data_IF_384619973421
#
_entry.id   IF_384619973421
#
_cell.length_a   1.000
_cell.length_b   1.000
_cell.length_c   1.000
_cell.angle_alpha   90.00
_cell.angle_beta   90.00
_cell.angle_gamma   90.00
#
_symmetry.space_group_name_H-M   'P 1'
#
loop_
_entity.id
_entity.type
_entity.pdbx_description
1 polymer ?
#
# COMPACT_ATOMS: atom_id res chain seq x y z
N UNK A 1 -44.41 -4.00 5.22
CA UNK A 1 -43.83 -2.58 5.47
C UNK A 1 -44.34 -1.44 5.22
N UNK A 2 -44.73 -0.98 6.41
CA UNK A 2 -45.00 0.24 6.48
C UNK A 2 -44.07 1.55 6.80
N UNK A 3 -43.94 2.15 5.92
CA UNK A 3 -42.70 3.50 5.85
C UNK A 3 -43.88 4.71 5.88
N UNK A 4 -43.68 5.72 6.96
CA UNK A 4 -43.71 7.05 7.57
C UNK A 4 -42.52 7.91 7.58
N UNK A 5 -42.80 9.30 6.89
CA UNK A 5 -41.86 10.37 6.87
C UNK A 5 -42.78 11.21 8.08
N UNK A 6 -41.94 11.75 9.12
CA UNK A 6 -42.27 12.89 10.27
C UNK A 6 -41.57 14.04 9.96
N UNK A 7 -42.80 14.90 9.44
CA UNK A 7 -41.91 16.27 8.86
C UNK A 7 -42.38 16.88 10.59
N UNK A 8 -42.49 16.52 11.53
CA UNK A 8 -42.74 16.99 12.44
C UNK A 8 -42.67 16.38 13.92
N UNK A 9 -42.20 16.75 15.12
CA UNK A 9 -42.26 15.67 16.74
C UNK A 9 -43.69 15.22 16.47
N UNK A 10 -43.46 14.16 16.52
CA UNK A 10 -45.12 13.07 16.93
C UNK A 10 -45.16 13.69 18.15
N UNK A 11 -46.72 13.81 18.37
CA UNK A 11 -47.93 14.12 19.38
C UNK A 11 -48.52 12.54 19.57
N UNK A 12 -48.48 12.01 19.15
CA UNK A 12 -49.69 10.95 19.42
C UNK A 12 -48.75 9.51 18.82
N UNK A 13 -49.17 8.42 19.82
CA UNK A 13 -48.42 7.17 19.37
C UNK A 13 -48.33 7.07 18.00
N UNK A 14 -47.33 6.75 17.39
CA UNK A 14 -47.50 6.16 15.76
C UNK A 14 -46.66 4.68 16.33
N UNK A 15 -47.72 3.20 15.54
CA UNK A 15 -46.95 2.01 15.85
C UNK A 15 -47.11 1.57 14.50
N UNK A 16 -45.98 1.14 14.16
CA UNK A 16 -46.13 0.29 12.67
C UNK A 16 -46.95 -1.70 13.33
N UNK A 17 -47.45 -1.76 11.90
CA UNK A 17 -47.93 -3.65 11.55
C UNK A 17 -46.39 -4.45 12.42
N UNK A 18 -47.23 -5.61 12.07
CA UNK A 18 -45.57 -6.69 12.88
C UNK A 18 -44.87 -7.25 12.01
N UNK A 19 -44.59 -6.80 10.85
CA UNK A 19 -44.02 -6.94 9.59
C UNK A 19 -42.64 -6.42 9.30
N UNK A 20 -41.92 -6.93 8.69
CA UNK A 20 -40.56 -6.62 9.07
C UNK A 20 -40.07 -5.54 7.71
N UNK A 21 -38.88 -4.65 8.00
CA UNK A 21 -38.72 -3.32 6.93
C UNK A 21 -39.64 -2.55 7.32
N UNK A 22 -40.39 -2.35 8.85
CA UNK A 22 -41.53 -1.25 8.82
C UNK A 22 -40.18 -0.05 9.31
N UNK A 23 -40.11 1.16 8.52
CA UNK A 23 -39.52 2.29 7.89
C UNK A 23 -39.87 3.69 8.27
N UNK A 24 -39.32 4.39 9.40
CA UNK A 24 -39.48 5.89 9.91
C UNK A 24 -39.05 6.80 9.28
N UNK A 25 -38.90 7.79 8.76
CA UNK A 25 -37.99 8.20 7.96
C UNK A 25 -38.35 9.89 8.53
N UNK A 26 -37.12 10.32 9.71
CA UNK A 26 -37.27 12.17 10.20
C UNK A 26 -36.89 12.45 9.46
N UNK A 27 -37.93 13.41 8.86
CA UNK A 27 -37.62 14.93 7.80
C UNK A 27 -37.11 15.80 8.25
N UNK A 28 -36.05 16.29 8.43
CA UNK A 28 -35.27 17.30 9.54
C UNK A 28 -35.61 18.81 8.88
N UNK A 29 -36.50 19.48 7.97
CA UNK A 29 -36.86 20.82 8.13
C UNK A 29 -37.59 21.38 9.45
N UNK A 30 -36.97 21.29 10.66
CA UNK A 30 -37.84 21.74 11.82
C UNK A 30 -36.48 21.93 12.73
N UNK A 31 -35.02 22.31 12.57
CA UNK A 31 -33.91 22.52 13.20
C UNK A 31 -33.90 22.48 14.54
N UNK A 32 -33.95 21.15 15.44
CA UNK A 32 -34.15 20.58 16.44
C UNK A 32 -33.50 19.01 16.56
N UNK A 33 -32.94 18.76 17.80
CA UNK A 33 -32.82 17.45 18.16
C UNK A 33 -34.36 16.57 18.31
N UNK A 34 -33.59 15.22 17.60
CA UNK A 34 -35.15 14.41 17.89
C UNK A 34 -35.42 14.48 19.85
N UNK A 35 -36.34 14.79 20.35
CA UNK A 35 -36.87 14.77 22.03
C UNK A 35 -37.15 13.19 22.37
N UNK A 36 -36.86 12.78 23.61
CA UNK A 36 -37.13 11.70 23.94
C UNK A 36 -38.19 11.44 23.74
N UNK A 37 -38.77 12.70 24.30
CA UNK A 37 -40.52 12.62 24.08
C UNK A 37 -40.79 11.61 23.13
N UNK A 38 -40.50 12.61 21.36
CA UNK A 38 -41.22 12.20 20.37
C UNK A 38 -40.03 10.74 20.54
N UNK A 39 -39.50 10.01 20.26
CA UNK A 39 -38.84 8.85 20.31
C UNK A 39 -39.66 7.84 21.03
N UNK A 40 -40.49 7.73 21.70
CA UNK A 40 -40.87 6.96 23.26
C UNK A 40 -42.38 7.70 22.36
N UNK A 41 -43.08 8.14 21.29
CA UNK A 41 -44.09 7.96 20.98
C UNK A 41 -44.11 6.91 19.64
N UNK A 42 -42.56 6.67 19.27
CA UNK A 42 -42.52 5.90 17.98
C UNK A 42 -43.11 4.16 18.10
N UNK A 43 -43.18 3.35 17.75
CA UNK A 43 -42.96 1.50 18.05
C UNK A 43 -43.07 0.99 16.89
N UNK A 44 -42.21 -0.11 16.98
CA UNK A 44 -42.70 -1.63 15.96
C UNK A 44 -41.95 -1.12 14.47
N UNK A 45 -41.02 -0.08 14.18
CA UNK A 45 -40.39 0.06 13.25
C UNK A 45 -38.56 -0.69 13.66
N UNK A 46 -38.46 -1.17 12.63
CA UNK A 46 -36.44 -1.93 12.52
C UNK A 46 -35.65 -1.32 11.38
N UNK A 47 -36.20 -0.28 10.76
CA UNK A 47 -35.25 1.05 10.09
C UNK A 47 -35.74 2.56 10.39
N UNK A 48 -34.72 2.98 10.71
CA UNK A 48 -34.99 4.76 10.96
C UNK A 48 -33.64 5.18 9.63
N UNK A 49 -34.55 5.69 9.14
CA UNK A 49 -34.56 6.85 7.93
C UNK A 49 -34.26 8.52 8.39
N UNK A 50 -33.01 8.77 7.80
CA UNK A 50 -33.00 10.69 8.01
C UNK A 50 -33.09 11.03 6.05
N UNK A 51 -34.10 11.82 5.95
CA UNK A 51 -34.24 12.14 4.63
C UNK A 51 -34.31 14.07 5.04
N UNK A 52 -34.28 14.60 3.10
CA UNK A 52 -35.04 15.88 3.48
C UNK A 52 -33.97 17.24 4.03
N UNK A 53 -33.79 18.45 3.47
CA UNK A 53 -32.80 18.91 4.17
C UNK A 53 -32.62 19.32 5.64
N UNK A 54 -31.50 18.87 6.67
CA UNK A 54 -31.00 19.24 7.53
C UNK A 54 -30.52 20.82 7.32
N UNK A 55 -30.88 21.60 8.18
CA UNK A 55 -30.44 22.98 8.72
C UNK A 55 -29.47 22.91 8.83
N UNK A 56 -28.23 23.97 9.12
CA UNK A 56 -26.99 24.44 9.15
C UNK A 56 -26.57 23.70 10.78
N UNK A 57 -25.48 23.24 10.87
CA UNK A 57 -25.22 22.63 11.77
C UNK A 57 -25.04 21.12 11.96
N UNK A 58 -24.55 20.64 13.50
CA UNK A 58 -24.25 19.18 13.63
C UNK A 58 -25.65 18.58 14.12
N UNK A 59 -26.63 17.43 14.04
CA UNK A 59 -27.66 16.72 14.76
C UNK A 59 -26.92 15.80 15.26
N UNK A 60 -27.52 15.09 16.12
CA UNK A 60 -27.36 13.84 16.63
C UNK A 60 -28.58 12.58 17.00
N UNK A 61 -28.51 11.83 16.86
CA UNK A 61 -29.82 10.69 17.33
C UNK A 61 -29.23 10.01 17.97
N UNK A 62 -29.64 9.99 19.11
CA UNK A 62 -29.40 9.25 20.06
C UNK A 62 -30.60 7.75 20.19
N UNK A 63 -29.94 6.71 19.87
CA UNK A 63 -30.82 5.47 19.15
C UNK A 63 -31.08 4.84 20.83
N UNK A 64 -30.59 5.19 21.83
CA UNK A 64 -30.97 4.43 23.12
C UNK A 64 -32.21 5.09 23.35
N UNK A 65 -32.95 6.62 23.21
CA UNK A 65 -34.28 6.87 22.85
C UNK A 65 -35.52 5.81 22.42
N UNK A 66 -35.13 5.30 21.60
CA UNK A 66 -35.78 3.85 20.84
C UNK A 66 -36.30 2.91 21.38
N UNK A 67 -36.00 2.68 22.76
CA UNK A 67 -35.66 1.17 23.32
C UNK A 67 -37.32 0.52 23.30
N UNK A 68 -37.80 0.85 22.68
CA UNK A 68 -39.19 -0.17 22.45
C UNK A 68 -39.06 -0.58 20.42
N UNK A 69 -38.12 -0.05 19.97
CA UNK A 69 -38.30 -0.57 18.72
C UNK A 69 -36.72 -1.09 18.69
N UNK A 70 -36.19 -2.14 17.74
CA UNK A 70 -35.37 -2.93 17.26
C UNK A 70 -35.01 -2.40 16.51
N UNK A 71 -34.43 -0.95 15.98
CA UNK A 71 -33.88 -1.01 15.36
C UNK A 71 -32.43 -1.26 14.70
N UNK A 72 -32.80 -1.89 13.25
CA UNK A 72 -31.68 -2.92 12.40
C UNK A 72 -30.62 -2.27 11.84
N UNK A 73 -31.32 -0.79 11.06
CA UNK A 73 -30.84 -0.63 10.01
C UNK A 73 -31.33 1.19 9.98
N UNK A 74 -30.21 1.72 9.78
CA UNK A 74 -29.84 3.49 9.68
C UNK A 74 -29.96 3.51 7.95
N UNK A 75 -30.74 4.09 7.60
CA UNK A 75 -30.97 4.68 6.26
C UNK A 75 -31.02 6.18 6.09
N UNK A 76 -29.80 6.37 5.20
CA UNK A 76 -29.41 8.29 4.82
C UNK A 76 -29.73 8.47 3.29
N UNK A 77 -30.92 8.90 3.32
CA UNK A 77 -31.32 9.44 1.89
C UNK A 77 -30.49 11.11 1.15
N UNK A 78 -30.75 10.53 0.03
CA UNK A 78 -29.76 11.75 -1.05
C UNK A 78 -30.43 13.37 -0.37
N UNK A 79 -28.92 14.24 -0.31
CA UNK A 79 -29.86 15.40 -0.13
C UNK A 79 -30.62 15.85 1.05
N UNK A 80 -30.30 14.72 2.31
CA UNK A 80 -30.82 15.12 3.57
C UNK A 80 -30.15 16.24 4.67
N UNK A 81 -28.89 16.51 3.98
CA UNK A 81 -28.44 17.45 5.70
C UNK A 81 -27.54 18.07 4.77
N UNK A 82 -26.80 19.38 5.23
CA UNK A 82 -25.96 20.26 5.15
C UNK A 82 -25.07 20.65 6.28
N UNK A 83 -24.98 19.80 7.48
CA UNK A 83 -23.92 19.60 8.41
C UNK A 83 -24.05 18.12 8.48
N UNK A 84 -23.15 18.01 9.98
CA UNK A 84 -22.78 16.58 10.38
C UNK A 84 -24.02 16.05 10.75
N UNK A 85 -24.35 14.52 10.43
CA UNK A 85 -25.29 13.61 11.41
C UNK A 85 -24.48 12.49 11.80
N UNK A 86 -24.99 13.10 13.47
CA UNK A 86 -24.57 12.05 14.11
C UNK A 86 -25.63 10.93 14.41
N UNK A 87 -25.38 9.14 14.54
CA UNK A 87 -26.03 8.07 15.02
C UNK A 87 -25.43 7.60 16.35
N UNK A 88 -25.63 7.97 17.48
CA UNK A 88 -25.15 7.84 19.01
C UNK A 88 -25.81 6.56 19.36
N UNK A 89 -25.03 5.55 20.52
CA UNK A 89 -25.98 4.28 20.84
C UNK A 89 -26.32 3.82 19.82
N UNK A 90 -25.67 3.61 19.04
CA UNK A 90 -26.04 2.41 17.64
C UNK A 90 -25.77 1.12 18.53
N UNK A 91 -27.19 0.21 18.42
CA UNK A 91 -26.53 -1.19 18.79
C UNK A 91 -26.02 -2.06 18.02
N UNK A 92 -24.94 -3.31 18.22
CA UNK A 92 -24.07 -4.22 17.70
C UNK A 92 -25.11 -4.79 16.94
N UNK A 93 -24.12 -4.74 15.35
CA UNK A 93 -24.95 -5.39 14.09
C UNK A 93 -26.15 -4.82 13.35
N UNK A 94 -26.30 -3.43 14.23
CA UNK A 94 -27.41 -2.13 13.15
C UNK A 94 -26.38 -1.92 11.66
N UNK A 95 -27.10 -2.03 10.75
CA UNK A 95 -26.23 -1.44 9.37
C UNK A 95 -26.89 -0.19 9.39
N UNK A 96 -26.14 0.29 8.36
CA UNK A 96 -25.84 1.59 7.93
C UNK A 96 -25.93 1.65 6.40
N UNK A 97 -27.11 2.03 5.93
CA UNK A 97 -27.64 2.37 4.67
C UNK A 97 -27.23 3.69 4.33
N UNK A 98 -26.34 4.23 3.15
CA UNK A 98 -26.17 5.77 2.28
C UNK A 98 -26.47 5.38 0.79
N UNK A 99 -27.92 5.81 0.98
CA UNK A 99 -28.46 6.23 -0.36
C UNK A 99 -27.82 7.12 -1.63
N UNK A 100 -28.06 7.21 -2.69
CA UNK A 100 -27.43 8.49 -3.75
C UNK A 100 -27.28 9.95 -3.31
N UNK A 101 -26.58 10.68 -4.05
CA UNK A 101 -25.93 11.80 -3.83
C UNK A 101 -25.43 12.32 -2.79
N UNK A 102 -25.13 13.69 -2.80
CA UNK A 102 -23.83 13.73 -1.37
C UNK A 102 -24.14 13.91 -0.33
N UNK A 103 -23.84 13.42 0.33
CA UNK A 103 -24.51 12.86 1.88
C UNK A 103 -23.00 13.28 2.77
N UNK A 104 -22.95 14.25 3.91
CA UNK A 104 -22.24 15.26 4.52
C UNK A 104 -22.00 14.45 5.40
N UNK A 105 -21.03 14.79 6.34
CA UNK A 105 -20.26 14.00 7.51
C UNK A 105 -21.24 13.16 8.40
N UNK A 106 -21.32 11.75 8.08
CA UNK A 106 -21.86 10.79 9.06
C UNK A 106 -21.09 10.29 10.16
N UNK A 107 -21.48 10.37 11.52
CA UNK A 107 -20.89 9.59 12.46
C UNK A 107 -21.70 8.35 12.67
N UNK A 108 -21.01 7.35 12.85
CA UNK A 108 -21.85 5.92 13.51
C UNK A 108 -21.05 5.87 14.72
N UNK A 109 -21.93 5.82 16.11
CA UNK A 109 -20.77 5.55 16.92
C UNK A 109 -22.29 4.77 17.90
N UNK A 110 -21.24 3.46 18.14
CA UNK A 110 -21.80 2.16 18.72
C UNK A 110 -21.79 2.70 20.29
N UNK A 111 -23.41 1.33 20.86
CA UNK A 111 -23.28 1.37 22.16
C UNK A 111 -22.47 1.40 23.23
N UNK A 112 -21.23 0.42 22.83
CA UNK A 112 -20.72 0.22 23.78
C UNK A 112 -19.13 0.50 23.62
N UNK A 113 -18.10 0.26 24.72
CA UNK A 113 -16.69 0.88 24.50
C UNK A 113 -15.96 0.20 24.02
N UNK A 114 -16.16 -1.19 23.21
CA UNK A 114 -14.94 -2.32 22.88
C UNK A 114 -14.76 -2.20 21.13
N UNK A 115 -14.62 -1.07 20.70
CA UNK A 115 -14.43 -0.68 19.51
C UNK A 115 -13.69 -1.59 18.32
N UNK A 116 -12.71 -1.66 18.58
CA UNK A 116 -11.16 -2.88 18.31
C UNK A 116 -12.00 -3.88 18.20
N UNK A 117 -12.89 -4.79 18.79
CA UNK A 117 -13.80 -6.00 18.73
C UNK A 117 -15.29 -5.79 17.83
N UNK A 118 -15.92 -4.35 18.13
CA UNK A 118 -16.91 -4.28 17.32
C UNK A 118 -16.64 -4.71 15.31
N UNK A 119 -18.14 -4.38 15.08
CA UNK A 119 -17.94 -5.03 13.51
C UNK A 119 -19.24 -3.40 13.56
N UNK A 120 -19.28 -2.95 12.19
CA UNK A 120 -19.79 -2.32 11.20
C UNK A 120 -20.08 -2.76 9.83
N UNK A 121 -21.37 -2.60 9.22
CA UNK A 121 -21.69 -2.97 7.99
C UNK A 121 -22.14 -1.68 7.45
N UNK A 122 -21.78 -1.45 6.39
CA UNK A 122 -22.38 -0.06 5.50
C UNK A 122 -22.67 -0.30 4.00
N UNK A 123 -23.71 0.25 3.84
CA UNK A 123 -24.14 0.17 2.35
C UNK A 123 -24.06 1.33 1.88
N UNK A 124 -23.83 1.61 0.71
CA UNK A 124 -23.50 2.48 -0.43
C UNK A 124 -24.20 2.14 -1.79
N UNK A 125 -25.00 3.34 -1.77
CA UNK A 125 -25.80 3.28 -2.92
C UNK A 125 -27.27 2.64 -2.91
N UNK A 126 -27.75 2.83 -3.78
CA UNK A 126 -29.28 1.64 -4.15
C UNK A 126 -29.64 1.17 -5.82
N UNK A 127 -29.77 0.23 -5.72
CA UNK A 127 -29.96 -0.58 -7.27
C UNK A 127 -30.53 0.58 -8.08
N UNK A 128 -30.23 0.45 -8.95
CA UNK A 128 -30.16 1.44 -10.41
C UNK A 128 -30.18 2.66 -10.06
N UNK A 129 -29.40 3.32 -9.51
CA UNK A 129 -29.24 4.33 -9.46
C UNK A 129 -27.55 5.40 -9.28
N UNK A 130 -27.34 6.27 -9.41
CA UNK A 130 -26.14 7.08 -9.70
C UNK A 130 -25.28 6.52 -8.60
N UNK A 131 -24.31 6.99 -8.68
CA UNK A 131 -22.70 6.55 -7.64
C UNK A 131 -23.49 7.38 -6.27
N UNK A 132 -22.89 6.91 -5.01
CA UNK A 132 -23.12 7.84 -3.68
C UNK A 132 -21.88 8.53 -3.59
N UNK A 133 -22.45 9.30 -3.10
CA UNK A 133 -20.77 10.06 -2.28
C UNK A 133 -21.08 10.45 -0.62
N UNK A 134 -20.60 10.17 0.05
CA UNK A 134 -20.33 10.77 1.82
C UNK A 134 -18.79 11.18 1.42
N UNK A 135 -19.15 12.58 2.40
CA UNK A 135 -18.38 13.63 2.84
C UNK A 135 -16.91 12.79 3.31
N UNK A 136 -17.57 12.59 4.65
CA UNK A 136 -17.15 11.73 5.63
C UNK A 136 -17.68 10.66 6.28
N UNK A 137 -16.89 9.64 7.02
CA UNK A 137 -17.96 8.69 7.85
C UNK A 137 -16.99 8.27 8.17
N UNK A 138 -17.33 8.79 10.09
CA UNK A 138 -16.74 8.18 11.07
C UNK A 138 -17.82 6.89 11.82
N UNK A 139 -16.18 5.68 11.88
CA UNK A 139 -16.69 4.45 12.82
C UNK A 139 -15.92 4.84 14.05
N UNK A 140 -17.22 4.16 15.32
CA UNK A 140 -16.32 4.64 16.63
C UNK A 140 -17.14 3.86 17.59
N UNK A 141 -16.78 3.86 18.82
CA UNK A 141 -17.81 3.59 19.86
C UNK A 141 -17.72 4.68 20.93
N UNK A 142 -18.71 4.09 21.62
CA UNK A 142 -19.14 5.26 23.05
C UNK A 142 -17.98 6.19 23.80
N UNK A 143 -16.35 4.95 23.59
CA UNK A 143 -15.73 5.97 24.31
C UNK A 143 -14.74 6.66 23.26
N UNK A 144 -14.81 6.24 21.49
CA UNK A 144 -14.35 6.98 20.82
C UNK A 144 -13.00 6.47 20.08
N UNK A 145 -13.30 5.24 20.27
CA UNK A 145 -12.08 4.36 19.91
C UNK A 145 -12.96 3.62 17.97
N UNK A 146 -12.30 3.69 17.48
CA UNK A 146 -12.31 3.16 16.18
C UNK A 146 -13.31 1.42 16.48
N UNK A 147 -13.37 1.01 14.67
CA UNK A 147 -14.57 -0.08 15.03
C UNK A 147 -13.24 -1.24 14.26
N UNK A 148 -13.17 -2.35 15.17
CA UNK A 148 -12.13 -3.53 14.30
C UNK A 148 -12.50 -3.83 12.99
N UNK A 149 -14.04 -4.03 12.42
CA UNK A 149 -14.28 -4.89 11.74
C UNK A 149 -15.33 -4.04 11.03
N UNK A 150 -14.65 -3.64 9.75
CA UNK A 150 -16.05 -3.23 9.03
C UNK A 150 -16.07 -3.57 7.52
N UNK A 151 -17.29 -3.58 7.11
CA UNK A 151 -17.93 -4.64 5.88
C UNK A 151 -18.35 -3.28 4.96
N UNK A 152 -18.43 -2.94 3.68
CA UNK A 152 -18.57 -2.00 3.02
C UNK A 152 -19.28 -2.21 1.43
N UNK A 153 -20.07 -2.87 1.18
CA UNK A 153 -21.21 -3.12 0.34
C UNK A 153 -21.43 -1.68 -0.40
N UNK A 154 -21.42 -1.91 -2.11
CA UNK A 154 -21.87 -1.12 -2.68
C UNK A 154 -22.61 -1.86 -3.75
N UNK A 155 -23.68 -0.98 -3.75
CA UNK A 155 -24.87 -0.59 -4.76
C UNK A 155 -24.76 0.17 -5.84
N UNK A 156 -25.70 -0.26 -7.02
CA UNK A 156 -25.38 1.02 -8.21
C UNK A 156 -25.97 0.79 -9.10
N UNK A 157 -25.65 1.61 -10.10
CA UNK A 157 -25.87 0.91 -11.96
C UNK A 157 -24.62 1.07 -12.10
N UNK A 158 -24.34 -0.21 -13.33
CA UNK A 158 -23.02 -1.07 -13.86
C UNK A 158 -22.17 0.62 -14.32
N UNK A 159 -21.25 0.45 -14.04
CA UNK A 159 -20.22 2.21 -14.65
C UNK A 159 -20.11 3.27 -13.91
N UNK A 160 -20.84 3.34 -12.52
CA UNK A 160 -20.58 4.07 -11.37
C UNK A 160 -19.89 3.83 -10.47
N UNK A 161 -19.16 4.66 -9.82
CA UNK A 161 -18.67 4.08 -8.50
C UNK A 161 -19.24 5.03 -7.14
N UNK A 162 -19.15 4.63 -6.44
CA UNK A 162 -19.37 4.55 -4.82
C UNK A 162 -18.22 5.76 -4.31
N UNK A 163 -18.40 6.32 -3.50
CA UNK A 163 -17.38 7.27 -2.99
C UNK A 163 -17.09 7.32 -1.78
N UNK A 164 -16.77 7.40 -0.90
CA UNK A 164 -16.56 8.11 0.66
C UNK A 164 -14.95 9.01 0.66
N UNK A 165 -15.08 10.18 0.18
CA UNK A 165 -14.22 10.60 0.80
C UNK A 165 -13.02 10.63 1.93
N UNK A 166 -13.92 10.35 3.25
CA UNK A 166 -12.69 10.99 4.34
C UNK A 166 -13.54 9.47 5.15
N UNK A 167 -12.68 8.29 5.24
CA UNK A 167 -12.84 7.48 6.19
C UNK A 167 -12.16 7.34 7.19
N UNK A 168 -12.77 7.43 8.66
CA UNK A 168 -12.29 7.73 9.62
C UNK A 168 -12.56 6.35 11.12
N UNK A 169 -11.35 6.06 11.33
CA UNK A 169 -11.66 5.13 12.07
C UNK A 169 -10.48 4.63 12.70
N UNK A 170 -10.31 4.85 14.27
CA UNK A 170 -8.92 4.84 14.88
C UNK A 170 -8.75 3.90 15.54
N UNK A 171 -9.05 2.38 14.78
CA UNK A 171 -8.89 0.98 15.25
C UNK A 171 -9.10 0.17 14.46
N UNK A 172 -9.65 0.05 13.09
CA UNK A 172 -9.26 -0.35 12.25
C UNK A 172 -8.56 -1.35 11.64
N UNK A 173 -8.75 -2.83 11.88
CA UNK A 173 -7.90 -3.95 11.79
C UNK A 173 -8.38 -4.92 10.57
N UNK A 174 -9.41 -4.66 9.97
CA UNK A 174 -10.38 -5.36 9.09
C UNK A 174 -11.43 -4.47 8.08
N UNK A 175 -10.95 -4.31 6.97
CA UNK A 175 -11.57 -3.68 5.96
C UNK A 175 -12.08 -4.70 4.68
N UNK A 176 -13.48 -3.99 4.62
CA UNK A 176 -13.92 -5.44 3.56
C UNK A 176 -14.83 -4.57 2.40
N UNK A 177 -14.34 -4.20 1.24
CA UNK A 177 -14.97 -3.93 0.10
C UNK A 177 -15.57 -5.01 -0.79
N UNK A 178 -17.29 -4.76 -1.31
CA UNK A 178 -17.98 -5.40 -1.55
C UNK A 178 -18.81 -5.20 -2.52
N UNK A 179 -19.31 -6.09 -2.94
CA UNK A 179 -20.37 -5.09 -4.34
C UNK A 179 -20.52 -5.20 -5.40
N UNK A 180 -21.28 -4.67 -6.03
CA UNK A 180 -21.32 -4.53 -7.75
C UNK A 180 -20.22 -4.23 -8.46
N UNK A 181 -20.28 -2.86 -7.69
CA UNK A 181 -19.55 -1.80 -8.19
C UNK A 181 -17.96 -0.97 -7.73
N UNK A 182 -17.87 -0.69 -7.60
CA UNK A 182 -16.14 0.37 -7.84
C UNK A 182 -16.51 0.99 -6.33
N UNK A 183 -15.52 0.91 -5.37
CA UNK A 183 -15.47 1.93 -4.49
C UNK A 183 -14.55 2.69 -4.39
N UNK A 184 -14.56 3.88 -4.26
CA UNK A 184 -13.36 4.84 -4.64
C UNK A 184 -13.37 5.23 -2.88
N UNK A 185 -12.67 4.82 -1.54
CA UNK A 185 -11.84 6.20 -0.44
C UNK A 185 -11.02 6.69 -1.00
N UNK A 186 -11.17 7.86 -1.10
CA UNK A 186 -10.63 9.07 -1.10
C UNK A 186 -9.15 8.84 -0.19
N UNK A 187 -9.84 9.59 0.77
CA UNK A 187 -8.83 8.90 2.27
C UNK A 187 -9.19 7.97 3.21
N UNK A 188 -8.27 7.22 3.64
CA UNK A 188 -8.42 6.82 5.00
C UNK A 188 -7.75 6.89 6.29
N UNK A 189 -8.49 7.23 7.09
CA UNK A 189 -7.49 7.77 8.12
C UNK A 189 -7.89 6.37 9.44
N UNK A 190 -6.57 5.93 9.66
CA UNK A 190 -6.66 5.06 10.73
C UNK A 190 -5.69 5.00 11.77
N UNK A 191 -5.37 4.12 12.87
CA UNK A 191 -4.15 4.31 13.45
C UNK A 191 -3.86 2.76 14.33
N UNK A 192 -4.76 1.94 13.97
CA UNK A 192 -4.06 0.39 14.44
C UNK A 192 -2.90 -0.10 13.60
N UNK A 193 -2.17 -1.30 14.53
CA UNK A 193 -0.79 -1.53 14.53
C UNK A 193 -0.97 -2.18 13.04
N UNK A 194 -2.34 -2.66 12.94
CA UNK A 194 -2.34 -3.81 11.48
C UNK A 194 -3.70 -3.69 11.08
N UNK A 195 -3.75 -3.70 9.89
CA UNK A 195 -4.86 -3.48 8.69
C UNK A 195 -4.67 -4.71 7.64
N UNK A 196 -5.92 -5.03 7.83
CA UNK A 196 -6.29 -6.13 6.56
C UNK A 196 -7.32 -5.06 5.34
N UNK A 197 -6.97 -4.96 4.07
CA UNK A 197 -8.37 -5.01 3.19
C UNK A 197 -8.31 -5.81 2.42
N UNK A 198 -9.77 -6.54 2.25
CA UNK A 198 -10.19 -7.52 1.54
C UNK A 198 -11.39 -6.44 0.49
N UNK A 199 -10.58 -6.72 -1.16
CA UNK A 199 -11.76 -6.11 -2.57
C UNK A 199 -12.27 -7.29 -3.17
N UNK A 200 -13.47 -7.68 -2.13
CA UNK A 200 -14.31 -8.46 -3.10
C UNK A 200 -15.34 -8.38 -4.05
N UNK A 201 -15.69 -6.32 -4.35
CA UNK A 201 -16.26 -6.05 -5.47
C UNK A 201 -15.98 -6.21 -6.83
N UNK A 202 -17.04 -5.85 -7.46
CA UNK A 202 -17.33 -6.73 -8.82
C UNK A 202 -16.43 -5.69 -9.95
N UNK A 203 -16.46 -4.46 -9.26
CA UNK A 203 -15.04 -3.86 -9.75
C UNK A 203 -14.41 -2.97 -9.41
N UNK A 204 -13.46 -2.16 -10.03
CA UNK A 204 -12.11 -2.10 -8.97
C UNK A 204 -12.16 -1.05 -8.05
N UNK A 205 -11.83 -1.53 -6.68
CA UNK A 205 -12.11 -0.34 -5.49
C UNK A 205 -10.59 0.38 -5.32
N UNK A 206 -10.54 1.55 -4.89
CA UNK A 206 -9.37 2.58 -4.48
C UNK A 206 -9.33 2.76 -3.55
N UNK A 207 -8.29 2.77 -2.61
CA UNK A 207 -7.94 3.90 -1.66
C UNK A 207 -7.14 5.04 -1.91
N UNK A 208 -6.91 6.27 -2.05
CA UNK A 208 -5.92 7.34 -2.92
C UNK A 208 -5.33 7.78 -2.27
N UNK A 209 -5.46 7.69 -1.04
CA UNK A 209 -4.37 7.84 0.25
C UNK A 209 -4.72 7.25 1.74
N UNK A 210 -3.73 6.68 2.34
CA UNK A 210 -3.81 6.21 3.07
C UNK A 210 -3.06 6.43 4.21
N UNK A 211 -3.44 7.38 5.23
CA UNK A 211 -3.13 7.85 6.27
C UNK A 211 -3.23 7.28 7.28
N UNK A 212 -2.62 5.95 8.29
CA UNK A 212 -2.24 5.34 9.01
C UNK A 212 -0.88 5.16 9.57
N UNK A 213 -0.60 6.29 10.72
CA UNK A 213 0.50 6.41 11.26
C UNK A 213 1.11 5.57 12.50
N UNK A 214 -0.10 4.62 12.93
CA UNK A 214 0.00 3.43 14.09
C UNK A 214 0.55 2.25 13.21
N UNK A 215 0.66 2.22 11.33
CA UNK A 215 0.63 1.26 10.59
C UNK A 215 2.05 0.33 10.92
N UNK A 216 2.26 -1.09 11.43
CA UNK A 216 3.40 -1.48 11.27
C UNK A 216 3.20 -2.95 10.29
N UNK A 217 2.10 -3.30 10.01
CA UNK A 217 1.82 -4.69 9.46
C UNK A 217 0.38 -4.44 8.41
N UNK A 218 0.29 -4.31 7.06
CA UNK A 218 -0.61 -4.39 6.44
C UNK A 218 -1.06 -5.81 5.24
N UNK A 219 -2.16 -5.75 4.95
CA UNK A 219 -2.54 -7.05 3.69
C UNK A 219 -3.55 -6.06 3.26
N UNK A 220 -3.14 -6.38 1.74
CA UNK A 220 -4.44 -6.02 0.82
C UNK A 220 -4.60 -7.20 0.19
N UNK A 221 -5.66 -7.54 -0.22
CA UNK A 221 -6.09 -8.49 -1.11
C UNK A 221 -7.34 -8.66 -1.76
N UNK A 222 -6.42 -8.01 -3.11
CA UNK A 222 -7.76 -8.33 -4.48
C UNK A 222 -8.43 -9.59 -4.82
N UNK A 223 -9.35 -10.08 -4.34
CA UNK A 223 -10.03 -11.38 -4.53
C UNK A 223 -11.37 -11.15 -5.33
N UNK A 224 -12.16 -9.63 -5.85
CA UNK A 224 -12.45 -9.41 -6.98
C UNK A 224 -11.94 -9.74 -8.36
N UNK A 225 -12.90 -9.54 -9.06
CA UNK A 225 -12.36 -9.23 -10.89
C UNK A 225 -11.69 -8.00 -10.92
N UNK A 226 -11.51 -7.20 -10.28
CA UNK A 226 -11.19 -5.81 -10.11
C UNK A 226 -9.78 -5.60 -10.00
N UNK A 227 -9.34 -4.23 -10.00
CA UNK A 227 -7.76 -4.06 -9.32
C UNK A 227 -8.12 -3.39 -7.90
N UNK A 228 -7.71 -3.76 -7.02
CA UNK A 228 -7.47 -2.85 -5.58
C UNK A 228 -6.45 -1.37 -5.64
N UNK A 229 -6.44 -0.62 -5.75
CA UNK A 229 -5.62 0.54 -5.87
C UNK A 229 -5.00 1.22 -4.70
N UNK A 230 -4.39 0.70 -3.89
CA UNK A 230 -3.91 1.57 -2.48
C UNK A 230 -2.72 2.92 -3.14
N UNK A 231 -3.49 4.07 -3.38
CA UNK A 231 -2.50 5.52 -3.77
C UNK A 231 -1.88 5.73 -2.42
N UNK A 232 -0.66 7.02 -2.41
CA UNK A 232 0.27 7.39 -1.24
C UNK A 232 -0.36 7.07 -0.04
N UNK A 233 0.53 5.71 -0.01
CA UNK A 233 0.23 5.28 1.49
C UNK A 233 1.80 6.01 2.47
N UNK A 234 1.38 6.85 3.47
CA UNK A 234 2.13 8.04 4.10
C UNK A 234 1.85 7.63 4.96
N UNK A 235 2.93 6.75 5.57
CA UNK A 235 3.29 6.23 6.94
C UNK A 235 4.37 7.41 7.46
N UNK A 236 3.90 8.76 7.70
CA UNK A 236 4.67 9.61 8.52
C UNK A 236 5.04 9.17 10.16
N UNK A 237 4.52 8.05 10.37
CA UNK A 237 4.62 7.45 12.04
C UNK A 237 5.44 6.23 12.38
N UNK A 238 4.94 4.97 12.74
CA UNK A 238 5.34 3.69 12.95
C UNK A 238 5.69 3.18 11.86
N UNK A 239 6.48 3.27 10.68
CA UNK A 239 7.56 2.23 9.84
C UNK A 239 6.60 0.89 9.91
N UNK A 240 6.50 0.78 8.52
CA UNK A 240 5.77 -0.44 7.94
C UNK A 240 6.67 -1.57 7.90
N UNK A 241 6.86 -3.11 9.09
CA UNK A 241 7.36 -3.70 8.86
C UNK A 241 7.52 -4.88 7.79
N UNK A 242 5.53 -4.97 7.46
CA UNK A 242 5.38 -5.94 6.88
C UNK A 242 3.72 -5.55 6.12
N UNK A 243 4.58 -5.65 4.37
CA UNK A 243 3.01 -5.78 3.45
C UNK A 243 3.21 -7.11 2.86
N UNK A 244 1.80 -7.58 3.04
CA UNK A 244 1.53 -8.37 1.93
C UNK A 244 0.23 -7.92 1.04
N UNK A 245 0.62 -8.85 -0.99
CA UNK A 245 -0.20 -8.39 -1.70
C UNK A 245 -0.74 -9.21 -2.27
N UNK A 246 -2.14 -9.45 -2.56
CA UNK A 246 -2.16 -11.15 -2.84
C UNK A 246 -3.44 -10.44 -4.18
N UNK A 247 -3.04 -11.29 -4.88
CA UNK A 247 -4.55 -11.13 -6.55
C UNK A 247 -3.46 -9.88 -7.41
N UNK A 248 -4.52 -8.62 -7.90
CA UNK A 248 -4.44 -7.71 -8.63
C UNK A 248 -4.37 -6.36 -7.72
N UNK A 249 -3.41 -6.46 -6.81
CA UNK A 249 -3.15 -4.82 -6.27
C UNK A 249 -2.30 -3.84 -6.46
N UNK A 250 -2.19 -2.72 -6.93
CA UNK A 250 -1.53 -1.79 -7.46
C UNK A 250 -1.43 -0.89 -6.26
N UNK A 251 -0.23 -0.91 -5.49
CA UNK A 251 0.20 -0.09 -4.50
C UNK A 251 1.50 1.27 -4.59
N UNK A 252 0.96 1.97 -4.20
CA UNK A 252 2.00 2.93 -3.76
C UNK A 252 2.51 3.67 -2.48
N UNK A 253 3.82 3.30 -2.14
CA UNK A 253 4.64 3.84 -1.10
C UNK A 253 5.17 4.72 -1.42
N UNK A 254 4.98 5.76 -1.18
CA UNK A 254 6.22 7.06 -1.76
C UNK A 254 7.15 7.36 -0.74
N UNK A 255 7.21 6.87 0.72
CA UNK A 255 7.94 7.03 1.62
C UNK A 255 8.12 6.06 2.90
N UNK A 256 8.87 5.68 3.37
CA UNK A 256 8.72 4.31 3.96
C UNK A 256 10.67 5.15 4.79
N UNK A 257 10.70 5.05 6.47
CA UNK A 257 11.74 5.47 7.32
C UNK A 257 12.04 3.89 7.86
N UNK A 258 11.29 3.09 7.74
CA UNK A 258 11.93 1.62 8.26
C UNK A 258 13.53 0.88 8.51
N UNK A 259 13.78 1.00 9.45
CA UNK A 259 15.06 0.75 9.79
C UNK A 259 15.36 -0.77 10.53
N UNK A 260 13.88 -1.48 10.92
CA UNK A 260 14.63 -2.67 11.40
C UNK A 260 14.33 -4.31 9.76
N UNK A 261 13.49 -3.59 8.86
CA UNK A 261 13.97 -4.26 7.82
C UNK A 261 12.52 -4.76 7.80
N UNK A 262 12.16 -4.37 6.38
CA UNK A 262 10.99 -4.52 5.33
C UNK A 262 10.39 -6.14 5.33
N UNK A 263 9.29 -7.02 5.46
CA UNK A 263 9.07 -8.07 4.51
C UNK A 263 8.10 -7.68 3.64
N UNK A 264 8.01 -7.70 2.03
CA UNK A 264 6.76 -7.84 1.24
C UNK A 264 6.38 -9.41 0.41
N UNK A 265 5.60 -9.25 0.65
CA UNK A 265 4.96 -10.71 0.07
C UNK A 265 4.21 -9.68 -0.93
N UNK A 266 4.30 -10.35 -1.65
CA UNK A 266 3.60 -10.32 -3.71
C UNK A 266 3.99 -10.70 -4.71
N UNK A 267 4.59 -12.16 -4.33
CA UNK A 267 4.79 -12.90 -5.36
C UNK A 267 3.57 -13.65 -6.56
N UNK A 268 2.64 -13.47 -5.99
CA UNK A 268 0.64 -13.47 -6.63
C UNK A 268 0.58 -12.17 -7.21
N UNK A 269 1.43 -10.96 -6.82
CA UNK A 269 0.36 -10.05 -8.02
C UNK A 269 1.13 -9.72 -8.94
N UNK A 270 -0.22 -9.20 -9.74
CA UNK A 270 0.38 -9.05 -11.18
C UNK A 270 -0.14 -7.03 -11.46
N UNK A 271 0.07 -6.74 -10.43
CA UNK A 271 -0.27 -4.83 -10.77
C UNK A 271 1.24 -4.26 -10.50
N UNK A 272 1.43 -2.97 -10.80
CA UNK A 272 2.60 -1.98 -10.77
C UNK A 272 2.22 -1.60 -9.23
N UNK A 273 3.58 -2.40 -8.57
CA UNK A 273 3.94 -1.63 -6.97
C UNK A 273 5.22 -0.80 -6.93
N UNK A 274 5.30 0.21 -6.43
CA UNK A 274 5.72 1.44 -5.86
C UNK A 274 6.50 1.66 -4.49
N UNK A 275 7.72 1.36 -4.73
CA UNK A 275 8.13 1.27 -3.05
C UNK A 275 9.13 2.04 -2.62
N UNK A 276 9.17 2.81 -1.92
CA UNK A 276 10.18 3.74 -1.34
C UNK A 276 10.32 3.33 -0.09
N UNK A 277 11.88 2.88 0.16
CA UNK A 277 12.17 2.40 1.64
C UNK A 277 13.53 3.83 1.77
N UNK A 278 13.04 4.77 2.39
CA UNK A 278 14.11 5.62 2.53
C UNK A 278 15.52 5.88 3.24
N UNK A 279 15.05 4.62 4.26
CA UNK A 279 16.11 4.74 5.14
C UNK A 279 17.09 2.62 4.90
N UNK A 280 16.11 2.32 4.06
CA UNK A 280 16.04 0.76 4.54
C UNK A 280 16.55 0.12 5.60
N UNK A 281 16.95 -1.09 5.65
CA UNK A 281 17.65 -1.69 6.57
C UNK A 281 18.98 -1.53 7.06
N UNK A 282 18.91 -1.51 9.03
CA UNK A 282 20.33 -0.48 9.65
C UNK A 282 21.02 -2.33 9.68
N UNK A 283 22.10 -2.10 10.15
CA UNK A 283 23.36 -3.13 10.36
C UNK A 283 22.37 -4.01 11.40
N UNK A 284 23.01 -5.49 10.46
CA UNK A 284 21.89 -6.45 10.64
C UNK A 284 20.61 -6.81 11.17
N UNK A 285 20.31 -5.88 9.77
CA UNK A 285 18.68 -6.50 10.03
C UNK A 285 18.54 -6.45 8.14
N UNK A 286 17.32 -6.72 7.63
CA UNK A 286 17.32 -6.94 6.26
C UNK A 286 15.78 -6.97 5.61
N UNK A 287 15.81 -6.16 4.45
CA UNK A 287 14.81 -5.61 3.58
C UNK A 287 14.79 -7.03 2.69
N UNK A 288 13.63 -7.50 3.04
CA UNK A 288 12.90 -8.87 2.37
C UNK A 288 11.98 -8.53 1.23
N UNK A 289 12.05 -8.06 -0.16
CA UNK A 289 10.64 -7.67 -1.02
C UNK A 289 10.79 -9.18 -2.14
N UNK A 290 9.61 -9.66 -2.47
CA UNK A 290 9.01 -10.16 -3.12
C UNK A 290 7.50 -9.76 -4.25
N UNK A 291 7.71 -9.51 -5.36
CA UNK A 291 6.77 -8.73 -6.29
C UNK A 291 6.52 -9.75 -7.37
N UNK A 292 5.27 -9.77 -7.72
CA UNK A 292 5.14 -10.85 -8.89
C UNK A 292 5.21 -9.58 -10.13
N UNK A 293 4.52 -9.70 -11.10
CA UNK A 293 4.66 -9.53 -12.56
C UNK A 293 4.37 -8.16 -12.77
N UNK A 294 4.41 -7.48 -11.76
CA UNK A 294 3.87 -6.30 -12.48
C UNK A 294 5.05 -5.52 -12.56
N UNK A 295 5.13 -4.32 -13.49
CA UNK A 295 5.77 -2.98 -13.59
C UNK A 295 6.43 -2.68 -12.43
N UNK A 296 7.66 -3.11 -11.52
CA UNK A 296 7.69 -2.76 -9.88
C UNK A 296 8.65 -1.36 -10.33
N UNK A 297 8.39 -0.93 -9.12
CA UNK A 297 9.52 0.43 -8.53
C UNK A 297 9.60 0.62 -7.40
N UNK A 298 11.32 -0.07 -7.05
CA UNK A 298 11.69 -0.34 -5.67
C UNK A 298 12.79 0.85 -5.13
N UNK A 299 12.48 1.57 -4.71
CA UNK A 299 13.81 2.66 -3.64
C UNK A 299 13.98 2.10 -2.33
N UNK A 300 15.94 1.59 -2.32
CA UNK A 300 15.72 1.68 -1.27
C UNK A 300 16.98 1.96 -0.42
N UNK A 301 17.32 2.47 0.83
CA UNK A 301 18.33 3.11 1.08
C UNK A 301 19.15 2.58 1.82
N UNK A 302 19.28 0.86 2.27
CA UNK A 302 20.09 0.71 3.08
C UNK A 302 21.42 0.52 2.33
N UNK A 303 21.74 1.36 3.57
CA UNK A 303 23.38 1.67 3.33
C UNK A 303 24.11 0.56 4.41
N UNK A 304 23.82 -0.12 5.05
CA UNK A 304 24.88 -1.15 6.02
C UNK A 304 23.80 -2.75 6.41
N UNK A 305 22.54 -2.48 6.34
CA UNK A 305 21.69 -3.79 6.20
C UNK A 305 22.06 -4.33 5.08
N UNK A 306 21.24 -5.31 4.38
CA UNK A 306 21.37 -6.43 3.21
C UNK A 306 19.45 -6.45 3.09
N UNK A 307 19.45 -6.40 1.79
CA UNK A 307 18.18 -6.02 0.56
C UNK A 307 18.60 -7.16 -0.65
N UNK A 308 17.09 -8.03 -0.55
CA UNK A 308 17.06 -9.24 -0.54
C UNK A 308 15.84 -9.15 -1.76
N UNK A 309 15.94 -8.58 -2.54
CA UNK A 309 14.75 -8.50 -3.79
C UNK A 309 14.62 -9.36 -4.74
N UNK A 310 13.25 -9.42 -5.12
CA UNK A 310 12.81 -11.27 -5.95
C UNK A 310 12.27 -10.21 -6.61
N UNK A 311 11.60 -9.84 -8.06
CA UNK A 311 10.84 -9.46 -9.09
C UNK A 311 9.96 -10.61 -10.27
N UNK A 312 8.60 -10.51 -10.75
CA UNK A 312 8.11 -10.73 -11.88
C UNK A 312 8.60 -10.70 -12.93
N UNK A 313 8.28 -11.13 -14.22
CA UNK A 313 8.21 -10.52 -15.32
C UNK A 313 8.19 -9.59 -15.83
N UNK A 314 7.46 -8.49 -15.09
CA UNK A 314 7.44 -7.20 -15.49
C UNK A 314 8.64 -6.56 -15.68
N UNK A 315 8.25 -4.73 -16.11
CA UNK A 315 9.81 -3.83 -16.50
C UNK A 315 10.06 -3.39 -15.09
N UNK A 316 10.68 -3.86 -14.12
CA UNK A 316 11.08 -3.59 -12.93
C UNK A 316 12.02 -2.23 -13.02
N UNK A 317 11.88 -1.54 -12.24
CA UNK A 317 13.18 -0.57 -12.03
C UNK A 317 13.33 -0.36 -10.17
N UNK A 318 14.62 -0.81 -10.28
CA UNK A 318 15.50 -0.79 -8.65
C UNK A 318 16.32 -0.06 -8.81
N UNK A 319 15.86 0.69 -7.51
CA UNK A 319 17.18 1.88 -7.04
C UNK A 319 17.72 1.28 -5.99
N UNK A 320 19.19 1.02 -5.45
CA UNK A 320 19.75 0.95 -4.20
C UNK A 320 20.39 2.09 -4.19
N UNK A 321 19.65 3.21 -3.22
CA UNK A 321 20.19 4.53 -2.69
C UNK A 321 21.52 4.54 -1.75
N UNK A 322 21.34 3.20 -0.73
CA UNK A 322 22.47 3.33 0.17
C UNK A 322 23.38 2.98 0.10
N UNK A 323 25.16 3.78 0.08
CA UNK A 323 26.07 3.54 0.54
C UNK A 323 26.76 2.34 1.48
N UNK A 324 27.28 1.11 0.74
CA UNK A 324 27.43 0.27 1.11
C UNK A 324 26.36 -1.09 1.33
N UNK A 325 25.52 -0.70 0.69
CA UNK A 325 24.25 -1.91 0.29
C UNK A 325 24.73 -2.80 -0.15
N UNK A 326 24.35 -4.29 0.35
CA UNK A 326 24.50 -5.31 -0.07
C UNK A 326 23.16 -6.12 0.10
N UNK A 327 23.41 -7.53 -0.58
CA UNK A 327 22.48 -8.59 -0.97
C UNK A 327 21.99 -9.40 -2.09
N UNK A 328 20.57 -9.56 -2.51
CA UNK A 328 20.72 -9.76 -3.36
C UNK A 328 19.59 -9.56 -4.65
N UNK A 329 19.30 -9.43 -5.96
CA UNK A 329 18.53 -9.21 -6.73
C UNK A 329 17.86 -10.75 -7.99
N UNK A 330 16.72 -10.55 -7.52
CA UNK A 330 16.56 -12.05 -8.37
C UNK A 330 15.25 -11.16 -9.54
N UNK A 331 15.64 -11.22 -10.83
CA UNK A 331 14.45 -10.90 -11.61
C UNK A 331 14.30 -12.10 -12.44
N UNK A 332 13.08 -11.98 -12.75
CA UNK A 332 12.39 -13.30 -13.40
C UNK A 332 12.65 -13.32 -14.73
N UNK A 333 12.16 -14.08 -15.66
CA UNK A 333 12.68 -14.38 -17.26
C UNK A 333 11.31 -13.69 -17.49
N UNK A 334 11.17 -12.91 -18.28
CA UNK A 334 10.67 -11.75 -19.22
C UNK A 334 10.89 -11.85 -20.73
N UNK A 335 9.84 -11.24 -21.21
CA UNK A 335 9.80 -11.04 -23.12
C UNK A 335 10.76 -10.03 -23.38
N UNK A 336 10.80 -10.37 -24.87
CA UNK A 336 11.40 -9.56 -25.50
C UNK A 336 11.13 -8.31 -25.36
N UNK A 337 11.99 -7.06 -25.39
CA UNK A 337 11.17 -5.54 -25.08
C UNK A 337 10.63 -5.17 -23.79
N UNK A 338 10.31 -6.03 -22.44
CA UNK A 338 10.55 -6.04 -21.81
C UNK A 338 11.80 -5.73 -20.47
N UNK A 339 12.16 -4.56 -20.24
CA UNK A 339 13.75 -4.49 -19.83
C UNK A 339 13.50 -3.99 -18.33
N UNK A 340 14.31 -4.74 -17.58
CA UNK A 340 14.48 -4.39 -16.08
C UNK A 340 16.07 -3.39 -15.87
N UNK A 341 15.76 -2.55 -14.58
CA UNK A 341 16.80 -1.39 -14.64
C UNK A 341 17.49 -1.37 -13.61
N UNK A 342 18.36 -1.81 -12.69
CA UNK A 342 18.87 -1.60 -11.72
C UNK A 342 19.95 -0.45 -11.38
N UNK A 343 19.55 0.54 -10.64
CA UNK A 343 20.45 1.72 -10.14
C UNK A 343 20.76 1.55 -8.87
N UNK A 344 22.53 1.37 -8.70
CA UNK A 344 23.11 1.32 -7.79
C UNK A 344 23.99 2.09 -7.03
N UNK A 345 23.82 2.32 -5.89
CA UNK A 345 24.91 3.34 -5.51
C UNK A 345 26.26 2.83 -4.73
N UNK A 346 26.97 3.49 -5.07
CA UNK A 346 28.58 2.81 -4.67
C UNK A 346 28.51 2.28 -3.29
N UNK A 347 28.72 0.92 -3.49
CA UNK A 347 28.85 0.05 -2.55
C UNK A 347 29.66 -0.36 -1.07
N UNK A 348 30.75 0.51 -1.53
CA UNK A 348 32.33 0.58 -0.28
C UNK A 348 31.99 -0.97 -0.30
N UNK A 349 32.69 -1.63 -1.49
CA UNK A 349 33.61 -3.11 -0.95
C UNK A 349 34.32 -3.69 -0.03
N UNK A 350 34.29 -4.52 1.06
CA UNK A 350 35.12 -5.07 1.93
C UNK A 350 36.13 -5.88 1.75
N UNK A 351 36.36 -6.82 0.58
CA UNK A 351 37.44 -7.26 0.11
C UNK A 351 37.14 -9.24 -0.28
N UNK A 352 36.46 -9.74 -0.05
CA UNK A 352 35.98 -10.68 0.00
C UNK A 352 35.00 -11.77 -0.87
N UNK A 353 33.49 -10.75 -1.26
CA UNK A 353 32.33 -10.90 -1.87
C UNK A 353 31.61 -9.85 -2.73
N UNK A 354 31.02 -9.94 -4.01
CA UNK A 354 30.56 -9.09 -4.30
C UNK A 354 29.38 -8.40 -3.44
N UNK A 355 29.10 -6.59 -3.40
CA UNK A 355 28.39 -6.44 -2.58
C UNK A 355 26.44 -6.89 -3.08
N UNK A 356 26.67 -6.57 -4.16
CA UNK A 356 25.16 -7.81 -4.43
C UNK A 356 25.84 -8.44 -5.63
N UNK A 357 24.64 -9.25 -5.50
CA UNK A 357 24.52 -10.65 -6.45
C UNK A 357 23.01 -10.42 -7.31
N UNK A 358 23.29 -10.62 -8.49
CA UNK A 358 22.19 -10.39 -9.38
C UNK A 358 21.72 -11.72 -10.24
N UNK A 359 20.72 -11.78 -10.66
CA UNK A 359 19.85 -13.53 -11.00
C UNK A 359 18.97 -13.36 -11.99
N UNK A 360 19.26 -13.79 -12.97
CA UNK A 360 18.30 -13.38 -14.09
C UNK A 360 18.58 -12.43 -15.11
N UNK A 361 19.54 -11.25 -14.81
CA UNK A 361 19.82 -10.30 -15.48
C UNK A 361 20.38 -10.64 -16.99
N UNK A 362 19.83 -10.44 -18.19
CA UNK A 362 19.64 -10.69 -19.60
C UNK A 362 19.72 -9.39 -20.37
N UNK A 363 21.05 -9.04 -20.58
CA UNK A 363 21.16 -8.22 -21.44
C UNK A 363 20.72 -8.04 -22.65
N UNK A 364 20.19 -9.32 -23.15
CA UNK A 364 20.00 -9.43 -24.95
C UNK A 364 18.69 -9.07 -24.78
N UNK A 365 17.67 -8.71 -23.60
CA UNK A 365 16.50 -8.43 -23.26
C UNK A 365 16.10 -6.92 -23.06
N UNK A 366 17.44 -5.76 -22.99
CA UNK A 366 17.65 -4.44 -23.16
C UNK A 366 17.65 -4.40 -21.29
N UNK A 367 18.48 -5.37 -20.28
CA UNK A 367 18.34 -4.91 -19.09
C UNK A 367 19.53 -4.29 -18.90
N UNK A 368 19.34 -3.23 -17.95
CA UNK A 368 20.39 -2.07 -17.89
C UNK A 368 20.81 -2.12 -15.89
N UNK A 369 22.18 -1.50 -16.40
CA UNK A 369 22.79 -2.01 -14.65
C UNK A 369 23.64 -0.02 -15.28
N UNK A 370 22.65 0.47 -14.10
CA UNK A 370 23.33 1.99 -13.91
C UNK A 370 24.20 1.94 -12.41
N UNK A 371 25.32 2.49 -12.58
CA UNK A 371 26.06 2.79 -11.32
C UNK A 371 25.69 4.66 -11.03
N UNK A 372 25.27 4.99 -9.79
CA UNK A 372 24.49 6.09 -9.74
C UNK A 372 25.20 6.90 -9.39
N UNK A 373 26.66 7.21 -8.92
CA UNK A 373 27.97 7.91 -8.69
C UNK A 373 28.41 8.28 -9.74
N UNK A 374 28.17 7.54 -11.11
CA UNK A 374 28.35 7.90 -12.45
C UNK A 374 27.83 8.36 -12.92
N UNK A 375 27.32 9.72 -13.48
CA UNK A 375 26.71 10.21 -15.01
C UNK A 375 27.20 10.18 -15.95
N UNK A 376 28.76 9.64 -16.21
CA UNK A 376 28.89 9.33 -17.32
C UNK A 376 29.33 7.98 -18.17
N UNK A 377 28.53 6.64 -17.00
CA UNK A 377 28.39 5.48 -17.21
C UNK A 377 27.99 5.08 -18.37
N UNK A 378 27.50 5.70 -19.10
CA UNK A 378 27.24 5.12 -20.72
C UNK A 378 28.49 4.61 -21.84
N UNK A 379 29.50 3.94 -20.50
CA UNK A 379 30.91 3.89 -21.41
C UNK A 379 30.86 2.26 -21.70
N UNK A 380 32.07 1.90 -22.66
CA UNK A 380 32.08 1.01 -23.09
C UNK A 380 32.33 -0.29 -21.33
N UNK A 381 32.15 -1.29 -21.49
CA UNK A 381 32.66 -2.23 -20.32
C UNK A 381 33.93 -2.92 -20.99
N UNK A 382 35.05 -3.22 -20.21
CA UNK A 382 36.39 -3.06 -20.04
C UNK A 382 36.45 -4.86 -20.14
N UNK A 383 36.24 -5.91 -20.85
CA UNK A 383 36.66 -6.94 -20.70
C UNK A 383 38.04 -7.37 -20.07
N UNK A 384 38.07 -8.31 -18.66
CA UNK A 384 39.23 -8.79 -18.50
C UNK A 384 39.64 -10.62 -18.77
N UNK A 385 40.87 -10.34 -19.67
CA UNK A 385 40.84 -11.94 -19.98
C UNK A 385 41.55 -12.44 -18.42
N UNK A 386 41.31 -13.62 -18.58
CA UNK A 386 41.51 -14.68 -17.31
C UNK A 386 43.47 -15.08 -17.31
N UNK A 387 44.18 -15.03 -18.19
CA UNK A 387 45.30 -15.21 -18.90
C UNK A 387 46.13 -13.76 -18.18
N UNK A 388 45.21 -12.75 -18.28
CA UNK A 388 46.19 -11.85 -17.43
C UNK A 388 46.01 -11.42 -16.13
N UNK A 389 45.23 -11.79 -15.60
CA UNK A 389 44.69 -11.79 -14.41
C UNK A 389 45.77 -12.85 -13.65
N UNK A 390 46.27 -14.05 -14.23
CA UNK A 390 46.87 -15.29 -13.88
C UNK A 390 48.34 -15.02 -14.16
N UNK A 391 49.11 -13.94 -14.68
CA UNK A 391 50.33 -13.59 -15.14
C UNK A 391 50.71 -12.24 -13.95
N UNK A 392 49.68 -11.48 -13.79
CA UNK A 392 49.28 -10.59 -12.67
C UNK A 392 49.53 -10.91 -11.23
N UNK A 393 48.94 -12.44 -10.91
CA UNK A 393 48.85 -13.13 -9.90
C UNK A 393 50.28 -13.42 -9.51
N UNK A 394 50.81 -14.24 -10.19
CA UNK A 394 51.97 -14.68 -10.63
C UNK A 394 53.30 -13.86 -10.22
N UNK A 395 53.14 -12.95 -10.83
CA UNK A 395 53.96 -11.79 -10.78
C UNK A 395 53.76 -11.16 -9.41
N UNK A 396 53.18 -11.00 -8.58
CA UNK A 396 52.99 -10.57 -7.50
C UNK A 396 52.25 -11.56 -6.17
N UNK A 397 52.81 -12.53 -6.29
CA UNK A 397 52.57 -13.80 -5.06
C UNK A 397 50.94 -13.76 -5.17
N UNK A 398 50.08 -13.75 -5.52
CA UNK A 398 48.91 -13.67 -5.58
C UNK A 398 48.06 -15.08 -5.87
N UNK A 399 46.90 -15.42 -5.55
CA UNK A 399 45.65 -16.80 -6.22
C UNK A 399 44.93 -16.41 -7.35
N UNK A 400 45.19 -16.50 -8.47
CA UNK A 400 43.95 -16.13 -9.78
C UNK A 400 43.07 -16.34 -9.38
N UNK A 401 42.68 -18.16 -8.32
CA UNK A 401 41.53 -18.17 -8.18
C UNK A 401 40.28 -17.31 -7.01
N UNK A 402 40.98 -16.51 -6.37
CA UNK A 402 40.41 -15.74 -5.62
C UNK A 402 39.75 -14.31 -6.01
N UNK A 403 38.50 -13.67 -5.79
CA UNK A 403 38.32 -12.63 -6.42
C UNK A 403 38.61 -11.51 -6.08
N UNK A 404 39.40 -11.21 -4.79
CA UNK A 404 40.54 -10.20 -4.26
C UNK A 404 41.46 -10.22 -5.30
N UNK A 405 41.85 -10.76 -5.98
CA UNK A 405 42.92 -10.94 -7.09
C UNK A 405 42.62 -10.55 -8.26
N UNK A 406 41.61 -10.68 -8.74
CA UNK A 406 40.66 -10.33 -9.98
C UNK A 406 40.85 -8.55 -10.06
N UNK A 407 39.61 -7.69 -8.73
CA UNK A 407 39.39 -6.91 -7.99
C UNK A 407 40.64 -6.20 -7.72
N UNK A 408 41.44 -6.57 -7.45
CA UNK A 408 43.22 -6.01 -7.60
C UNK A 408 43.62 -5.85 -8.82
N UNK A 409 43.21 -6.41 -9.80
CA UNK A 409 43.91 -6.71 -10.99
C UNK A 409 43.05 -5.24 -11.75
N UNK A 410 41.74 -5.17 -11.97
CA UNK A 410 41.46 -4.34 -12.71
C UNK A 410 41.70 -3.08 -11.91
N UNK A 411 41.71 -2.33 -10.96
CA UNK A 411 42.16 -1.56 -10.36
C UNK A 411 43.85 -0.87 -10.22
N UNK A 412 44.71 -1.89 -10.17
CA UNK A 412 46.02 -1.70 -9.50
C UNK A 412 47.02 -1.26 -10.70
N UNK A 413 47.59 -0.03 -10.43
CA UNK A 413 49.02 0.17 -11.26
C UNK A 413 49.82 -0.99 -11.94
N UNK A 414 49.72 -1.24 -12.87
CA UNK A 414 50.20 -2.40 -13.28
C UNK A 414 49.47 -3.96 -13.59
N UNK A 415 48.18 -3.46 -13.31
CA UNK A 415 47.22 -4.13 -13.76
C UNK A 415 46.58 -3.66 -14.87
N UNK A 416 45.15 -3.50 -15.12
CA UNK A 416 43.98 -2.43 -15.94
C UNK A 416 44.20 -0.91 -15.80
N UNK A 417 44.60 -0.69 -14.69
CA UNK A 417 44.44 0.96 -14.33
C UNK A 417 43.16 1.55 -15.02
N UNK A 418 42.34 1.05 -14.30
CA UNK A 418 40.92 1.67 -14.39
C UNK A 418 41.03 3.07 -14.43
N UNK A 419 40.56 3.83 -15.80
CA UNK A 419 39.97 4.94 -15.50
C UNK A 419 39.32 5.34 -14.37
N UNK A 420 39.01 6.73 -13.65
CA UNK A 420 38.08 6.79 -12.82
C UNK A 420 36.51 6.97 -13.51
N UNK A 421 35.61 6.04 -13.07
CA UNK A 421 33.93 6.29 -13.64
C UNK A 421 34.18 5.18 -14.89
N UNK A 422 35.23 4.11 -15.04
CA UNK A 422 35.64 3.40 -15.98
C UNK A 422 34.66 1.81 -15.18
N UNK A 423 34.13 0.91 -16.18
CA UNK A 423 33.79 0.11 -15.60
C UNK A 423 34.06 -1.33 -16.07
N UNK A 424 34.66 -2.49 -15.79
CA UNK A 424 35.52 -3.58 -16.56
C UNK A 424 34.50 -4.84 -15.85
N UNK A 425 34.53 -5.70 -16.80
CA UNK A 425 33.83 -7.34 -16.60
C UNK A 425 34.70 -8.50 -16.74
N UNK A 426 34.92 -9.41 -15.83
CA UNK A 426 35.58 -10.55 -15.31
C UNK A 426 34.78 -12.12 -15.16
N UNK A 427 34.72 -13.18 -15.77
CA UNK A 427 34.36 -14.22 -15.34
C UNK A 427 34.99 -15.16 -14.06
N UNK A 428 34.20 -15.26 -12.98
CA UNK A 428 35.04 -16.24 -11.82
C UNK A 428 33.54 -17.34 -11.64
N UNK A 429 34.42 -18.72 -11.30
CA UNK A 429 33.88 -19.60 -11.34
C UNK A 429 32.43 -19.80 -11.26
N UNK A 430 32.15 -19.35 -12.83
CA UNK A 430 30.96 -19.64 -13.56
C UNK A 430 30.00 -18.17 -13.39
N UNK A 431 30.49 -17.49 -12.59
CA UNK A 431 29.68 -15.92 -12.59
C UNK A 431 30.60 -14.29 -13.16
N UNK A 432 29.88 -14.30 -13.52
CA UNK A 432 30.21 -12.45 -14.28
C UNK A 432 30.36 -11.53 -13.15
N UNK A 433 31.57 -10.99 -12.73
CA UNK A 433 31.92 -9.42 -12.38
C UNK A 433 32.16 -8.32 -13.05
N UNK A 434 31.35 -7.30 -12.49
CA UNK A 434 31.43 -6.12 -12.74
C UNK A 434 32.24 -4.75 -11.45
N UNK A 435 33.08 -4.32 -12.15
CA UNK A 435 33.71 -3.04 -10.93
C UNK A 435 33.82 -2.28 -11.71
N UNK A 436 33.41 -1.25 -10.81
CA UNK A 436 33.49 -0.25 -11.43
C UNK A 436 34.21 0.78 -10.38
N UNK A 437 35.37 2.13 -10.63
CA UNK A 437 36.17 2.60 -10.16
C UNK A 437 35.33 4.00 -9.84
N UNK A 438 35.21 4.56 -9.40
CA UNK A 438 34.49 5.69 -8.94
C UNK A 438 35.68 6.14 -8.55
N UNK A 439 36.65 6.03 -7.88
CA UNK A 439 38.12 6.83 -7.21
C UNK A 439 38.79 7.11 -8.29
N UNK A 440 40.07 7.88 -8.11
CA UNK A 440 40.99 8.12 -9.41
C UNK A 440 41.46 6.95 -9.42
N UNK A 441 42.05 6.57 -10.97
CA UNK A 441 43.08 6.18 -11.13
C UNK A 441 44.14 5.51 -10.46
N UNK A 442 44.37 4.11 -10.32
CA UNK A 442 45.63 3.31 -9.88
C UNK A 442 45.06 3.14 -8.29
N UNK A 443 44.26 3.86 -7.80
CA UNK A 443 43.62 3.82 -6.42
C UNK A 443 43.68 2.25 -5.80
N UNK A 444 43.56 1.88 -5.07
CA UNK A 444 42.74 0.79 -4.36
C UNK A 444 41.73 1.20 -4.52
N UNK A 445 40.97 -0.58 -4.51
CA UNK A 445 39.17 -0.17 -4.21
C UNK A 445 39.28 0.60 -2.57
N UNK A 446 38.21 1.74 -2.87
CA UNK A 446 37.96 2.52 -2.43
C UNK A 446 36.61 3.12 -1.86
N UNK A 447 36.23 3.76 -0.78
CA UNK A 447 34.88 4.42 -0.75
C UNK A 447 34.38 5.31 -1.93
N UNK A 448 33.48 4.79 -2.63
CA UNK A 448 33.01 4.82 -3.82
C UNK A 448 32.53 3.80 -5.15
N UNK A 449 33.66 2.85 -4.93
CA UNK A 449 33.88 2.01 -6.04
C UNK A 449 32.88 1.09 -5.54
N UNK A 450 32.66 0.03 -6.27
CA UNK A 450 31.28 -0.58 -6.98
C UNK A 450 31.80 -2.03 -7.39
N UNK A 451 31.19 -3.34 -6.78
CA UNK A 451 31.44 -5.08 -6.77
C UNK A 451 30.26 -5.27 -7.36
N UNK A 452 29.71 -5.59 -8.40
CA UNK A 452 28.20 -6.52 -8.69
C UNK A 452 28.67 -7.31 -8.92
N UNK A 453 27.99 -8.46 -8.63
CA UNK A 453 28.36 -9.94 -8.96
C UNK A 453 26.40 -10.56 -9.81
N UNK A 454 27.15 -10.92 -11.11
CA UNK A 454 25.74 -11.62 -12.17
C UNK A 454 26.24 -13.28 -11.93
N UNK A 455 24.78 -13.68 -11.80
CA UNK A 455 24.63 -15.12 -11.65
C UNK A 455 24.83 -15.63 -13.04
N UNK A 456 25.98 -16.47 -13.32
CA UNK A 456 26.16 -17.53 -14.83
C UNK A 456 27.42 -16.47 -15.56
N UNK A 457 27.31 -16.51 -16.34
CA UNK A 457 28.28 -16.06 -17.90
C UNK A 457 27.03 -15.32 -18.66
N UNK A 458 27.61 -13.89 -18.22
CA UNK A 458 26.80 -12.83 -18.99
C UNK A 458 27.68 -11.94 -19.67
N UNK A 459 27.35 -11.98 -21.54
CA UNK A 459 28.52 -10.70 -22.22
C UNK A 459 27.73 -9.54 -21.97
N UNK A 460 28.79 -8.75 -21.87
CA UNK A 460 28.22 -7.24 -21.76
C UNK A 460 29.36 -6.64 -22.85
N UNK A 461 28.50 -5.74 -23.72
CA UNK A 461 29.01 -4.48 -24.39
C UNK A 461 29.02 -3.23 -23.74
N UNK A 462 27.94 -3.12 -23.08
CA UNK A 462 27.76 -1.55 -22.60
C UNK A 462 26.70 -2.10 -21.36
N UNK A 463 26.61 -1.13 -20.48
CA UNK A 463 25.73 -1.11 -19.25
C UNK A 463 24.16 0.08 -19.27
#
# INVERSE_FOLDING_TARGET
TDIITLNGAAKQAITAGSGRGNEVFLNYALGGSLSAQTASLISGFDILGVTGAIGIGTQTIDLSQFSKDNITSLDVQSGAFSGALIFSQVAAGTTLQVETGDAQDITYQTANASGASDSASVTLGTAGANGAVTHALTLQDAALNGIGTVIMDTLGQAGYSQTVRQLNDTGLTHLTLAGAQSLVLTTLVDNAATLSVTDNAGGGSAIHTLTAPGLASATFTAAGSGVLTVGDANDAGTQLASLTLNGNVAFNMTADAVTTGVTVSGSSDNQAVSLVLTNGAAAGHTDAITLGNGANQIVDGSAQGQVNIVVGSGANQITLTGSGVSGTVTLAAHAAGTADTLTISATGYTGNAANLMITGFNPGAADQIVFAADTKAGSSVTAIAASSVSAYAASNGLDATQLSTWVNYALASGGLDLASHATASFQLQGNTFLVEQAGATGAAFGAGDTLVGLTGTVTLSQL
#
